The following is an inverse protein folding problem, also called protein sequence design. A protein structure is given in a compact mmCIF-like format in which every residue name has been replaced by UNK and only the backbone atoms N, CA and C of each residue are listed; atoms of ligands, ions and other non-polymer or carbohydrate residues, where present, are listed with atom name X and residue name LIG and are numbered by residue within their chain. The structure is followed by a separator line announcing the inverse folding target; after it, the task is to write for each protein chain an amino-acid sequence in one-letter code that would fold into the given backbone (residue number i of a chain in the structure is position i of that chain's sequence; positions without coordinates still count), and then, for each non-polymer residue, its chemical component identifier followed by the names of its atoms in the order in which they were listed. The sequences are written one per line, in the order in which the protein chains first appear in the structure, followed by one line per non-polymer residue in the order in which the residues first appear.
data_IF_571215646491
#
_entry.id   IF_571215646491
#
_cell.length_a   1.000
_cell.length_b   1.000
_cell.length_c   1.000
_cell.angle_alpha   90.00
_cell.angle_beta   90.00
_cell.angle_gamma   90.00
#
_symmetry.space_group_name_H-M   'P 1'
#
loop_
_entity.id
_entity.type
_entity.pdbx_description
1 polymer ?
#
# COMPACT_ATOMS: atom_id res chain seq x y z
N UNK A 1 -0.23 -25.17 -39.76
CA UNK A 1 -1.33 -23.49 -39.49
C UNK A 1 -1.50 -23.03 -38.07
N UNK A 2 -0.91 -22.12 -38.01
CA UNK A 2 -0.74 -21.49 -36.86
C UNK A 2 -1.31 -21.45 -35.64
N UNK A 3 -0.39 -21.57 -34.95
CA UNK A 3 -0.69 -21.89 -33.32
C UNK A 3 -1.63 -20.29 -32.55
N UNK A 4 -2.58 -20.94 -31.54
CA UNK A 4 -3.85 -19.98 -31.11
C UNK A 4 -2.77 -18.89 -29.87
N UNK A 5 -2.84 -17.65 -30.42
CA UNK A 5 -2.13 -16.95 -29.78
C UNK A 5 -2.93 -16.61 -28.81
N UNK A 6 -2.33 -17.28 -27.32
CA UNK A 6 -3.09 -17.34 -26.35
C UNK A 6 -2.85 -15.46 -25.69
N UNK A 7 -4.19 -15.07 -25.84
CA UNK A 7 -3.92 -13.33 -25.48
C UNK A 7 -3.68 -13.28 -24.10
N UNK A 8 -2.63 -12.70 -23.74
CA UNK A 8 -1.96 -12.76 -22.56
C UNK A 8 -2.48 -11.29 -22.26
N UNK A 9 -4.06 -11.37 -21.14
CA UNK A 9 -4.51 -10.42 -20.25
C UNK A 9 -3.51 -9.54 -19.68
N UNK A 10 -2.91 -8.63 -20.22
CA UNK A 10 -2.30 -7.44 -18.92
C UNK A 10 -3.12 -6.90 -18.33
N UNK A 11 -2.22 -7.28 -17.24
CA UNK A 11 -3.03 -7.08 -15.83
C UNK A 11 -3.54 -5.38 -15.24
N UNK A 12 -4.58 -4.91 -15.19
CA UNK A 12 -4.93 -3.65 -14.73
C UNK A 12 -4.70 -2.42 -14.66
N UNK A 13 -4.00 -3.32 -12.83
CA UNK A 13 -3.60 -2.59 -12.29
C UNK A 13 -2.36 -3.29 -12.14
N UNK A 14 -1.50 -2.47 -11.29
CA UNK A 14 0.05 -2.62 -11.31
C UNK A 14 0.34 -2.00 -9.61
N UNK A 15 0.95 -3.12 -8.93
CA UNK A 15 1.59 -2.55 -7.74
C UNK A 15 3.26 -3.04 -7.63
N UNK A 16 3.46 -1.62 -7.09
CA UNK A 16 4.56 -1.11 -7.11
C UNK A 16 5.41 -0.99 -6.02
N UNK A 17 6.87 -0.86 -5.77
CA UNK A 17 7.37 -0.27 -4.49
C UNK A 17 7.23 1.49 -4.75
N UNK A 18 6.96 2.41 -3.83
CA UNK A 18 6.39 3.76 -4.41
C UNK A 18 7.65 4.37 -4.03
N UNK A 19 8.42 4.90 -5.19
CA UNK A 19 10.10 5.58 -5.16
C UNK A 19 9.78 7.38 -4.98
N UNK A 20 10.45 7.65 -4.05
CA UNK A 20 10.39 9.00 -3.41
C UNK A 20 10.75 9.63 -4.35
N UNK A 21 11.12 10.18 -5.51
CA UNK A 21 10.99 10.98 -6.32
C UNK A 21 10.26 10.78 -7.41
N UNK A 22 9.60 10.04 -8.24
CA UNK A 22 8.12 9.47 -8.50
C UNK A 22 7.08 10.73 -7.71
N UNK A 23 6.28 10.94 -8.70
CA UNK A 23 5.18 11.58 -8.61
C UNK A 23 4.28 11.27 -9.26
N UNK A 24 2.83 10.31 -9.22
CA UNK A 24 2.06 9.85 -10.05
C UNK A 24 0.87 11.24 -9.90
N UNK A 25 0.11 10.64 -11.42
CA UNK A 25 -1.47 11.61 -11.30
C UNK A 25 -2.05 11.27 -10.54
N UNK A 26 -3.11 11.97 -10.14
CA UNK A 26 -4.08 11.56 -8.87
C UNK A 26 -3.43 11.70 -7.13
N UNK A 27 -2.14 11.81 -7.34
CA UNK A 27 -1.52 11.74 -5.90
C UNK A 27 -1.31 13.35 -4.89
N UNK A 28 -1.24 14.12 -5.85
CA UNK A 28 -1.35 15.34 -5.13
C UNK A 28 -2.90 16.07 -4.64
N UNK A 29 -3.92 15.00 -5.47
CA UNK A 29 -5.50 15.44 -5.17
C UNK A 29 -6.16 14.05 -4.63
N UNK A 30 -4.94 12.64 -3.69
CA UNK A 30 -5.74 11.78 -3.56
C UNK A 30 -6.19 11.62 -2.44
N UNK A 31 -8.01 10.91 -2.64
CA UNK A 31 -8.99 10.85 -2.38
C UNK A 31 -9.34 9.82 -1.50
N UNK A 32 -8.90 9.48 -0.58
CA UNK A 32 -9.78 7.71 -0.24
C UNK A 32 -11.01 7.89 0.88
N UNK A 33 -11.01 9.15 1.22
CA UNK A 33 -12.25 9.91 1.99
C UNK A 33 -11.98 9.33 3.99
N UNK A 34 -10.25 8.90 3.85
CA UNK A 34 -10.14 9.37 4.96
C UNK A 34 -8.92 10.39 5.03
N UNK A 35 -9.29 11.54 5.37
CA UNK A 35 -8.40 12.68 5.73
C UNK A 35 -7.46 12.85 6.60
N UNK A 36 -6.67 11.90 7.02
CA UNK A 36 -5.22 11.60 7.74
C UNK A 36 -4.52 10.95 6.59
N UNK A 37 -5.01 9.86 5.72
CA UNK A 37 -4.53 9.15 4.91
C UNK A 37 -4.33 10.22 3.47
N UNK A 38 -5.66 10.92 3.09
CA UNK A 38 -5.39 11.89 2.12
C UNK A 38 -4.16 13.27 2.44
N UNK A 39 -3.97 13.88 3.61
CA UNK A 39 -3.06 14.82 3.98
C UNK A 39 -1.94 14.26 3.81
N UNK A 40 -1.42 12.77 4.31
CA UNK A 40 -0.28 12.08 4.29
C UNK A 40 -0.20 11.70 3.20
N UNK A 41 -0.79 11.25 2.14
CA UNK A 41 -0.27 10.90 1.08
C UNK A 41 0.09 12.30 -0.16
N UNK A 42 -0.69 13.30 -0.15
CA UNK A 42 -0.35 14.59 -1.11
C UNK A 42 0.70 15.27 -0.30
N UNK A 43 1.18 15.09 1.16
CA UNK A 43 2.30 16.21 1.65
C UNK A 43 2.95 15.69 2.50
N UNK A 44 3.17 14.19 2.61
CA UNK A 44 3.76 13.97 3.66
C UNK A 44 4.79 12.73 2.99
N UNK A 45 4.13 11.76 2.14
CA UNK A 45 4.63 10.46 1.76
C UNK A 45 5.96 10.80 0.76
N UNK A 46 6.38 11.64 0.04
CA UNK A 46 7.49 11.11 -0.51
C UNK A 46 8.49 11.69 0.32
N UNK A 47 8.79 12.57 1.62
CA UNK A 47 9.16 12.50 2.70
C UNK A 47 9.53 11.33 3.08
N UNK A 48 8.86 10.90 4.05
CA UNK A 48 8.41 9.60 5.05
C UNK A 48 9.44 8.90 4.05
N UNK A 49 9.09 8.24 3.06
CA UNK A 49 9.81 7.28 2.30
C UNK A 49 11.10 7.56 1.99
N UNK A 50 11.25 9.23 1.69
CA UNK A 50 12.96 9.77 1.14
C UNK A 50 14.13 9.14 2.94
N UNK A 51 12.92 9.52 4.00
CA UNK A 51 13.45 9.45 5.31
C UNK A 51 14.00 8.06 5.76
N UNK A 52 13.12 7.13 5.66
CA UNK A 52 13.19 5.67 5.57
C UNK A 52 12.38 5.71 6.89
N UNK A 53 11.47 6.46 7.26
CA UNK A 53 10.42 6.68 8.23
C UNK A 53 9.40 5.31 8.01
N UNK A 54 9.38 5.05 6.67
CA UNK A 54 8.00 3.75 6.31
C UNK A 54 8.45 3.14 4.70
N UNK A 55 8.36 2.04 4.71
CA UNK A 55 8.09 1.65 3.38
C UNK A 55 6.76 1.80 2.54
N UNK A 56 6.41 2.08 1.50
CA UNK A 56 5.18 1.91 0.51
C UNK A 56 4.89 1.49 -0.66
N UNK A 57 4.13 0.69 -0.82
CA UNK A 57 3.59 0.02 -2.03
C UNK A 57 2.30 1.08 -2.46
N UNK A 58 2.32 0.96 -3.66
CA UNK A 58 1.63 2.20 -4.70
C UNK A 58 1.00 0.89 -5.69
N UNK A 59 -0.60 0.76 -6.01
CA UNK A 59 -1.37 0.70 -7.10
C UNK A 59 -1.58 1.45 -7.59
N UNK A 60 -1.19 0.84 -9.00
CA UNK A 60 -1.09 1.86 -10.23
C UNK A 60 -1.85 1.34 -11.41
N UNK A 61 -3.01 2.63 -11.61
CA UNK A 61 -3.78 2.15 -12.63
C UNK A 61 -2.62 2.06 -14.27
N UNK A 62 -2.58 1.04 -15.06
CA UNK A 62 -1.57 0.76 -16.43
C UNK A 62 -2.27 1.34 -17.42
N UNK A 63 -2.93 1.91 -17.26
CA UNK A 63 -3.55 2.85 -18.80
C UNK A 63 -2.97 4.39 -18.28
N UNK A 64 -3.37 4.98 -17.51
CA UNK A 64 -3.36 6.03 -17.02
C UNK A 64 -2.05 6.69 -16.27
N UNK A 65 -1.56 5.69 -15.34
CA UNK A 65 -0.59 5.88 -14.68
C UNK A 65 -0.78 6.59 -13.17
N UNK A 66 -2.02 6.49 -13.17
CA UNK A 66 -2.74 7.26 -11.69
C UNK A 66 -2.99 6.07 -10.44
N UNK A 67 -2.44 7.00 -9.07
CA UNK A 67 -2.39 6.04 -7.90
C UNK A 67 -4.01 6.15 -7.77
N UNK A 68 -4.06 4.50 -8.13
CA UNK A 68 -5.31 3.99 -7.34
C UNK A 68 -5.06 3.35 -5.89
N UNK A 69 -4.54 3.48 -5.50
CA UNK A 69 -3.98 3.11 -3.66
C UNK A 69 -2.48 3.09 -3.43
N UNK A 70 -2.60 2.81 -1.74
CA UNK A 70 -1.19 3.16 -1.05
C UNK A 70 -1.02 2.55 0.10
N UNK A 71 -0.52 2.27 0.45
CA UNK A 71 0.13 1.00 1.50
C UNK A 71 1.06 1.61 2.03
N UNK A 72 1.44 1.67 3.49
CA UNK A 72 2.49 2.30 4.48
C UNK A 72 2.54 0.93 5.12
N UNK A 73 4.26 0.80 5.69
CA UNK A 73 4.30 -0.24 6.83
C UNK A 73 5.21 0.06 7.04
N UNK A 74 6.00 -0.38 8.68
CA UNK A 74 6.95 0.13 9.24
C UNK A 74 7.75 -1.28 10.25
N UNK A 75 8.52 -1.39 10.77
CA UNK A 75 9.33 -2.39 11.65
C UNK A 75 8.47 -2.04 12.83
N UNK A 76 8.27 -3.19 13.80
CA UNK A 76 7.51 -2.34 14.70
C UNK A 76 7.71 -3.76 15.91
N UNK A 77 7.55 -3.69 17.02
CA UNK A 77 7.54 -4.52 18.07
C UNK A 77 6.85 -4.01 19.06
N UNK A 78 5.54 -5.52 20.03
CA UNK A 78 4.60 -5.24 20.78
C UNK A 78 5.41 -6.42 21.77
N UNK A 79 5.42 -5.94 23.03
CA UNK A 79 4.85 -7.03 24.27
C UNK A 79 4.09 -7.66 24.20
N UNK A 80 4.20 -9.10 24.36
CA UNK A 80 3.48 -10.56 24.76
C UNK A 80 2.64 -10.32 24.82
N UNK A 81 1.93 -9.60 25.86
CA UNK A 81 0.84 -9.15 26.39
C UNK A 81 -0.36 -8.69 25.82
N UNK A 82 -0.18 -7.75 24.58
CA UNK A 82 -0.60 -7.18 23.82
C UNK A 82 -1.45 -8.50 22.85
N UNK A 83 -0.84 -9.90 22.43
CA UNK A 83 -0.98 -10.46 21.62
C UNK A 83 -1.77 -11.49 22.28
N UNK A 84 -1.91 -11.92 23.20
CA UNK A 84 -1.89 -13.23 23.88
C UNK A 84 -3.37 -14.05 23.81
N UNK A 85 -3.07 -15.06 23.06
CA UNK A 85 -4.46 -15.40 23.01
C UNK A 85 -4.68 -15.67 21.44
N UNK A 86 -4.06 -14.66 20.44
CA UNK A 86 -3.64 -14.77 19.68
C UNK A 86 -2.32 -15.65 18.74
N UNK A 87 -1.36 -15.98 19.33
CA UNK A 87 -0.07 -16.26 19.22
C UNK A 87 -0.17 -17.16 20.08
N UNK A 88 0.17 -18.92 19.23
CA UNK A 88 -0.03 -19.60 20.37
C UNK A 88 1.42 -20.58 20.82
N UNK A 89 1.75 -21.08 21.90
CA UNK A 89 3.17 -21.57 22.20
C UNK A 89 3.94 -20.03 23.25
N UNK A 90 5.02 -20.87 23.30
CA UNK A 90 5.61 -19.64 24.24
C UNK A 90 6.60 -18.80 23.04
N UNK A 91 6.56 -17.12 23.45
CA UNK A 91 6.80 -16.53 22.82
C UNK A 91 7.62 -15.26 23.67
N UNK A 92 8.90 -14.89 22.84
CA UNK A 92 9.52 -13.79 23.95
C UNK A 92 8.82 -12.93 24.13
N UNK A 93 9.46 -12.13 25.57
CA UNK A 93 9.31 -11.03 25.87
C UNK A 93 8.62 -9.97 24.93
N UNK A 94 9.26 -9.62 23.81
CA UNK A 94 9.16 -8.46 22.95
C UNK A 94 8.73 -9.61 21.65
N UNK A 95 7.77 -9.27 20.90
CA UNK A 95 7.49 -9.58 19.09
C UNK A 95 7.75 -8.56 18.31
N UNK A 96 8.42 -9.02 17.52
CA UNK A 96 9.01 -8.48 16.17
C UNK A 96 7.66 -8.86 15.14
N UNK A 97 7.10 -7.06 14.92
CA UNK A 97 6.06 -7.29 13.60
C UNK A 97 6.67 -6.47 12.58
N UNK A 98 5.70 -6.34 11.50
CA UNK A 98 5.09 -5.38 10.20
C UNK A 98 4.02 -4.91 10.75
N UNK A 99 4.40 -3.38 11.00
CA UNK A 99 2.80 -3.01 11.37
C UNK A 99 2.24 -2.35 9.73
N UNK A 100 1.39 -2.24 9.50
CA UNK A 100 0.61 -1.57 8.61
C UNK A 100 0.15 -0.78 8.86
N UNK A 101 0.88 0.50 8.60
CA UNK A 101 0.93 2.45 9.13
C UNK A 101 -0.83 2.64 8.64
N UNK A 102 -1.08 2.75 7.41
CA UNK A 102 -2.01 3.22 6.68
C UNK A 102 -2.31 2.11 5.09
N UNK A 103 -3.71 2.00 4.87
CA UNK A 103 -4.05 1.64 3.81
C UNK A 103 -5.03 2.68 2.74
N UNK A 104 -5.14 2.85 1.72
CA UNK A 104 -5.86 4.18 1.03
C UNK A 104 -6.35 3.35 -0.37
N UNK A 105 -7.16 3.07 -0.63
CA UNK A 105 -8.03 3.19 -2.21
C UNK A 105 -8.28 4.27 -2.71
N UNK A 106 -8.55 5.22 -3.11
CA UNK A 106 -9.17 6.36 -3.81
C UNK A 106 -10.62 6.20 -4.59
N UNK A 107 -11.82 7.03 -3.59
CA UNK A 107 -12.84 6.91 -3.67
C UNK A 107 -13.42 6.17 -5.10
N UNK A 108 -12.96 6.86 -6.39
CA UNK A 108 -13.18 6.30 -7.79
C UNK A 108 -13.05 5.29 -7.96
N UNK A 109 -12.42 4.55 -7.40
CA UNK A 109 -12.37 3.27 -7.45
C UNK A 109 -12.21 1.74 -5.95
N UNK A 110 -12.56 2.24 -5.09
CA UNK A 110 -13.22 1.64 -3.93
C UNK A 110 -14.91 0.59 -4.70
N UNK A 111 -14.85 -0.31 -3.59
CA UNK A 111 -15.42 -1.45 -3.58
C UNK A 111 -15.39 -2.03 -5.02
N UNK A 112 -14.37 -2.45 -5.35
CA UNK A 112 -13.68 -3.15 -6.84
C UNK A 112 -12.83 -3.88 -6.39
N UNK A 113 -12.48 -4.75 -5.37
CA UNK A 113 -11.45 -5.22 -4.96
C UNK A 113 -10.07 -5.16 -4.54
N UNK A 114 -9.65 -3.98 -4.70
CA UNK A 114 -8.49 -3.34 -4.97
C UNK A 114 -8.42 -2.86 -3.39
N UNK A 115 -8.89 -2.97 -2.29
CA UNK A 115 -8.30 -3.02 -0.75
C UNK A 115 -7.95 -3.75 -0.33
N UNK A 116 -7.97 -5.52 -0.41
CA UNK A 116 -7.18 -6.74 -1.16
C UNK A 116 -6.24 -7.16 -1.72
N UNK A 117 -6.12 -6.67 -2.57
CA UNK A 117 -4.88 -6.62 -3.80
C UNK A 117 -3.99 -5.59 -3.67
#
# INVERSE_FOLDING_TARGET
MVDKHEEITLPIVLSCNYQSDITYPGQKQFDCGNPVIDKFVRTSLKKSVRNSDCAAKALIDRQSGELIGICTFTAYSLEKQRVSGVLQGSQPSEIGVVRLVMLGVARKYQKRGFGQD
#
